data_IF_024112445911
#
_entry.id   IF_024112445911
#
_cell.length_a   1.000
_cell.length_b   1.000
_cell.length_c   1.000
_cell.angle_alpha   90.00
_cell.angle_beta   90.00
_cell.angle_gamma   90.00
#
_symmetry.space_group_name_H-M   'P 1'
#
loop_
_entity.id
_entity.type
_entity.pdbx_description
1 polymer ?
#
# COMPACT_ATOMS: atom_id res chain seq x y z
N UNK A 1 -10.43 -8.15 -3.72
CA UNK A 1 -9.93 -7.00 -3.03
C UNK A 1 -10.82 -5.91 -4.24
N UNK A 2 -11.16 -5.11 -3.34
CA UNK A 2 -11.78 -3.85 -4.28
C UNK A 2 -10.82 -2.40 -4.49
N UNK A 3 -10.22 -1.79 -5.39
CA UNK A 3 -9.22 -0.68 -5.09
C UNK A 3 -10.23 0.58 -5.91
N UNK A 4 -10.31 1.70 -4.83
CA UNK A 4 -10.77 2.89 -5.45
C UNK A 4 -9.69 4.14 -5.85
N UNK A 5 -10.04 4.76 -6.75
CA UNK A 5 -8.86 5.50 -6.94
C UNK A 5 -10.01 6.96 -7.25
N UNK A 6 -8.89 8.27 -6.32
CA UNK A 6 -9.64 9.11 -6.64
C UNK A 6 -8.49 10.24 -7.10
N UNK A 7 -8.60 11.01 -8.03
CA UNK A 7 -8.18 12.35 -8.12
C UNK A 7 -8.40 13.42 -8.03
N UNK A 8 -7.29 14.59 -7.69
CA UNK A 8 -7.37 15.63 -7.18
C UNK A 8 -6.85 16.67 -8.09
N UNK A 9 -7.11 17.35 -8.58
CA UNK A 9 -6.34 18.27 -9.45
C UNK A 9 -6.07 17.51 -10.69
N UNK A 10 -6.07 16.46 -10.89
CA UNK A 10 -5.78 15.19 -12.00
C UNK A 10 -7.10 14.43 -12.95
N UNK A 11 -6.46 13.85 -13.76
CA UNK A 11 -8.26 13.61 -14.12
C UNK A 11 -7.55 11.53 -13.98
N UNK A 12 -8.04 10.78 -13.55
CA UNK A 12 -7.66 9.52 -13.68
C UNK A 12 -8.15 8.79 -15.21
N UNK A 13 -7.35 8.71 -15.77
CA UNK A 13 -7.26 8.19 -17.45
C UNK A 13 -6.99 6.69 -17.11
N UNK A 14 -8.04 5.85 -17.77
CA UNK A 14 -7.37 5.17 -18.24
C UNK A 14 -6.32 3.99 -18.15
N UNK A 15 -4.99 5.23 -18.47
CA UNK A 15 -3.86 4.58 -18.52
C UNK A 15 -3.51 4.34 -17.27
N UNK A 16 -3.78 5.09 -16.46
CA UNK A 16 -3.66 5.43 -14.96
C UNK A 16 -3.92 4.62 -14.36
N UNK A 17 -5.44 4.46 -14.56
CA UNK A 17 -5.98 3.57 -13.63
C UNK A 17 -5.73 1.91 -13.75
N UNK A 18 -5.57 1.76 -15.22
CA UNK A 18 -4.34 0.62 -15.22
C UNK A 18 -3.84 0.32 -14.53
N UNK A 19 -2.15 0.73 -14.63
CA UNK A 19 -1.19 1.31 -14.22
C UNK A 19 -1.38 1.18 -12.42
N UNK A 20 -2.30 1.65 -11.76
CA UNK A 20 -2.48 1.44 -10.62
C UNK A 20 -2.88 0.09 -10.28
N UNK A 21 -3.67 -0.30 -10.93
CA UNK A 21 -4.32 -1.89 -10.86
C UNK A 21 -3.06 -2.46 -11.08
N UNK A 22 -2.36 -2.37 -12.07
CA UNK A 22 -1.18 -3.19 -11.92
C UNK A 22 -0.37 -3.57 -11.17
N UNK A 23 0.09 -2.40 -10.74
CA UNK A 23 1.22 -2.41 -9.47
C UNK A 23 0.86 -2.98 -8.52
N UNK A 24 -0.52 -2.63 -7.94
CA UNK A 24 -0.87 -2.78 -6.55
C UNK A 24 -1.48 -4.14 -6.46
N UNK A 25 -2.42 -5.09 -7.62
CA UNK A 25 -2.51 -5.71 -7.21
C UNK A 25 -1.36 -7.34 -7.05
N UNK A 26 -0.66 -6.47 -7.08
CA UNK A 26 0.67 -7.47 -6.58
C UNK A 26 0.75 -7.88 -5.78
N UNK A 27 0.43 -6.58 -4.34
CA UNK A 27 -0.01 -6.82 -2.95
C UNK A 27 -1.00 -7.82 -2.64
N UNK A 28 -2.14 -8.05 -3.61
CA UNK A 28 -3.15 -8.83 -3.21
C UNK A 28 -2.75 -9.82 -3.18
N UNK A 29 -1.79 -10.51 -4.25
CA UNK A 29 -1.38 -11.82 -4.48
C UNK A 29 -0.47 -12.21 -3.17
N UNK A 30 0.56 -11.55 -2.94
CA UNK A 30 1.09 -11.34 -1.41
C UNK A 30 0.74 -11.28 -0.07
N UNK A 31 -0.32 -11.22 -0.20
CA UNK A 31 -0.76 -10.87 1.50
C UNK A 31 -2.79 -10.65 1.22
N UNK A 32 -2.60 -12.04 2.35
CA UNK A 32 -4.56 -12.32 1.77
C UNK A 32 -5.05 -11.44 2.97
N UNK A 33 -4.23 -10.85 4.08
CA UNK A 33 -5.49 -9.88 4.58
C UNK A 33 -5.77 -8.59 4.19
N UNK A 34 -5.77 -8.45 3.03
CA UNK A 34 -5.85 -6.86 2.41
C UNK A 34 -7.89 -7.21 1.99
N UNK A 35 -8.63 -6.55 2.31
CA UNK A 35 -9.61 -6.50 1.91
C UNK A 35 -10.24 -4.80 1.48
N UNK A 36 -9.32 -3.76 1.43
CA UNK A 36 -9.75 -2.93 0.54
C UNK A 36 -8.62 -1.86 0.26
N UNK A 37 -8.48 -1.04 -0.82
CA UNK A 37 -7.42 -0.33 -1.51
C UNK A 37 -7.69 1.01 -1.84
N UNK A 38 -7.51 2.14 -0.80
CA UNK A 38 -8.13 3.61 -1.55
C UNK A 38 -6.64 4.16 -2.13
N UNK A 39 -7.10 4.82 -3.09
CA UNK A 39 -5.77 5.79 -3.97
C UNK A 39 -6.16 6.64 -4.16
N UNK A 40 -5.83 7.54 -4.02
CA UNK A 40 -5.66 9.16 -3.73
C UNK A 40 -4.45 9.76 -4.74
N UNK A 41 -4.61 10.51 -6.03
CA UNK A 41 -3.79 10.92 -6.96
C UNK A 41 -4.02 12.50 -6.54
N UNK A 42 -2.84 13.36 -6.49
CA UNK A 42 -3.08 14.45 -6.28
C UNK A 42 -1.56 15.18 -7.13
N UNK A 43 -2.15 16.55 -8.06
CA UNK A 43 -1.35 16.96 -8.65
C UNK A 43 -1.26 18.73 -8.34
N UNK A 44 -0.04 18.85 -7.36
CA UNK A 44 -0.32 20.65 -7.49
C UNK A 44 1.35 20.92 -7.22
N UNK A 45 1.35 21.79 -8.95
CA UNK A 45 2.05 22.48 -9.79
C UNK A 45 3.03 21.31 -10.37
N UNK A 46 3.89 21.26 -10.05
CA UNK A 46 4.95 19.83 -10.58
C UNK A 46 4.98 19.25 -9.72
N UNK A 47 4.67 18.56 -8.63
CA UNK A 47 4.14 17.61 -7.38
C UNK A 47 3.38 16.79 -8.20
N UNK A 48 3.70 15.54 -8.12
CA UNK A 48 2.57 14.61 -8.16
C UNK A 48 2.80 13.41 -6.94
N UNK A 49 1.50 13.49 -6.19
CA UNK A 49 1.55 12.83 -5.40
C UNK A 49 0.52 11.51 -5.37
N UNK A 50 1.01 10.54 -4.74
CA UNK A 50 0.52 9.15 -4.95
C UNK A 50 0.37 8.29 -3.60
N UNK A 51 -1.18 8.45 -2.78
CA UNK A 51 -1.15 8.11 -1.64
C UNK A 51 -2.25 6.51 -1.98
N UNK A 52 -2.37 6.03 -0.89
CA UNK A 52 -3.09 4.48 -0.74
C UNK A 52 -3.18 4.34 1.16
N UNK A 53 -4.43 4.20 1.08
CA UNK A 53 -4.66 3.70 2.29
C UNK A 53 -5.40 2.19 1.98
N UNK A 54 -4.56 0.83 3.04
CA UNK A 54 -4.50 0.30 2.90
C UNK A 54 -5.42 -0.59 3.97
N UNK A 55 -6.89 -1.66 3.35
CA UNK A 55 -7.58 -1.83 4.58
C UNK A 55 -7.00 -3.41 4.83
N UNK A 56 -6.75 -3.85 6.30
CA UNK A 56 -6.59 -5.10 6.59
C UNK A 56 -7.06 -5.60 7.58
N UNK A 57 -6.56 -7.14 7.92
CA UNK A 57 -7.60 -7.25 9.20
C UNK A 57 -7.03 -6.60 10.37
N UNK A 58 -7.82 -5.66 11.31
CA UNK A 58 -7.33 -5.54 12.25
C UNK A 58 -6.31 -4.10 12.38
N UNK A 59 -6.61 -3.56 10.78
CA UNK A 59 -5.96 -2.24 10.96
C UNK A 59 -5.98 -1.29 9.73
N UNK A 60 -5.07 -0.63 9.66
CA UNK A 60 -5.10 0.28 8.06
C UNK A 60 -3.47 0.41 8.47
N UNK A 61 -2.65 0.35 6.49
CA UNK A 61 -1.48 0.71 6.30
C UNK A 61 -1.58 1.56 5.27
N UNK A 62 -0.81 3.00 5.52
CA UNK A 62 -1.03 4.10 4.64
C UNK A 62 0.43 4.13 4.12
N UNK A 63 0.69 5.00 3.06
CA UNK A 63 1.67 5.24 2.37
C UNK A 63 1.49 6.42 1.32
N UNK A 64 2.58 7.39 1.00
CA UNK A 64 2.25 8.04 -0.10
C UNK A 64 4.12 8.51 -0.42
N UNK A 65 3.81 8.80 -1.77
CA UNK A 65 5.06 9.00 -2.46
C UNK A 65 5.07 10.42 -3.64
N UNK A 66 5.93 11.33 -3.37
CA UNK A 66 5.88 12.23 -4.63
C UNK A 66 6.69 12.32 -5.55
N UNK A 67 6.92 12.62 -6.69
CA UNK A 67 7.46 12.69 -7.58
C UNK A 67 7.01 13.78 -8.93
N UNK A 68 8.01 14.30 -9.93
CA UNK A 68 7.78 15.23 -10.91
C UNK A 68 7.11 14.71 -12.00
N UNK A 69 6.49 13.35 -11.69
CA UNK A 69 5.94 12.47 -12.80
C UNK A 69 4.49 11.53 -11.56
N UNK A 70 3.76 11.51 -12.26
CA UNK A 70 2.64 10.41 -11.47
C UNK A 70 2.86 8.83 -11.67
N UNK A 71 3.51 8.30 -12.97
CA UNK A 71 3.82 6.86 -13.05
C UNK A 71 4.99 6.49 -11.63
N UNK A 72 6.23 7.73 -11.72
CA UNK A 72 7.00 7.76 -10.99
C UNK A 72 6.19 7.13 -9.35
N UNK A 73 5.59 8.14 -9.54
CA UNK A 73 4.75 8.23 -8.27
C UNK A 73 4.67 6.95 -7.31
N UNK A 74 3.64 6.41 -8.34
CA UNK A 74 2.52 5.23 -8.40
C UNK A 74 4.23 4.71 -7.83
N UNK A 75 4.87 4.56 -9.04
CA UNK A 75 5.84 2.99 -8.52
C UNK A 75 6.35 2.91 -7.30
N UNK A 76 6.81 4.43 -6.48
CA UNK A 76 7.44 4.90 -5.36
C UNK A 76 6.38 4.13 -4.05
N UNK A 77 4.99 4.79 -4.75
CA UNK A 77 3.85 4.46 -4.09
C UNK A 77 4.22 2.80 -3.44
N UNK A 78 3.99 2.36 -4.62
CA UNK A 78 3.46 0.60 -4.80
C UNK A 78 5.27 -0.01 -3.70
N UNK A 79 6.29 0.80 -3.96
CA UNK A 79 7.28 -0.20 -3.09
C UNK A 79 7.13 -0.20 -1.68
N UNK A 80 6.37 1.11 -1.00
CA UNK A 80 6.64 1.50 0.22
C UNK A 80 5.22 0.67 0.68
N UNK A 81 4.78 0.32 -0.47
CA UNK A 81 3.16 -0.52 0.46
C UNK A 81 3.79 -2.30 0.73
N UNK A 82 4.56 -2.04 -0.55
CA UNK A 82 4.93 -3.63 -0.50
C UNK A 82 5.61 -3.67 0.90
N UNK A 83 6.77 -2.82 1.18
CA UNK A 83 7.34 -2.97 2.10
C UNK A 83 6.31 -2.95 3.29
N UNK A 84 6.11 -2.55 3.53
CA UNK A 84 4.76 -2.07 5.05
C UNK A 84 3.92 -3.36 4.94
N UNK A 85 3.74 -3.67 4.17
CA UNK A 85 2.54 -5.23 3.40
C UNK A 85 3.76 -6.13 4.49
N UNK A 86 4.76 -6.47 3.79
CA UNK A 86 5.76 -7.53 4.25
C UNK A 86 6.58 -7.45 5.83
N UNK A 87 6.19 -6.07 6.24
CA UNK A 87 6.54 -5.73 7.57
C UNK A 87 5.30 -6.67 8.26
N UNK A 88 3.90 -5.79 7.72
CA UNK A 88 3.57 -6.12 8.72
C UNK A 88 3.09 -7.63 8.70
N UNK A 89 3.01 -8.46 7.42
CA UNK A 89 2.76 -9.90 8.00
C UNK A 89 3.85 -10.50 9.03
N UNK A 90 5.18 -9.67 8.75
CA UNK A 90 6.03 -10.49 9.44
C UNK A 90 6.09 -10.25 10.83
N UNK A 91 5.31 -8.79 10.91
CA UNK A 91 5.15 -8.77 12.25
C UNK A 91 3.98 -9.80 12.89
N UNK A 92 2.88 -9.96 12.23
CA UNK A 92 1.83 -11.11 12.75
C UNK A 92 2.40 -12.59 13.08
N UNK A 93 3.37 -12.81 12.34
CA UNK A 93 4.04 -14.28 12.06
C UNK A 93 5.01 -14.39 13.69
N UNK A 94 5.64 -12.81 13.76
CA UNK A 94 6.54 -12.84 14.28
C UNK A 94 6.13 -12.37 16.09
N UNK A 95 5.10 -12.25 16.24
CA UNK A 95 3.97 -12.06 17.54
C UNK A 95 3.60 -13.31 18.03
N UNK A 96 3.07 -14.09 16.90
CA UNK A 96 2.73 -15.63 16.85
C UNK A 96 3.78 -16.01 17.58
N UNK A 97 5.24 -16.02 16.85
CA UNK A 97 6.25 -17.08 17.60
C UNK A 97 6.56 -16.46 18.60
N UNK A 98 6.52 -15.15 18.99
CA UNK A 98 6.98 -14.38 20.46
C UNK A 98 6.45 -15.27 21.38
N UNK A 99 5.14 -15.04 20.93
CA UNK A 99 3.83 -15.55 21.62
C UNK A 99 4.76 -17.01 22.02
N UNK A 100 4.76 -17.81 21.12
CA UNK A 100 5.05 -19.06 21.93
C UNK A 100 6.52 -19.39 22.33
N UNK A 101 7.85 -18.40 22.04
CA UNK A 101 9.26 -18.32 22.36
C UNK A 101 9.51 -17.96 23.56
N UNK A 102 8.51 -16.71 23.72
CA UNK A 102 8.40 -15.66 24.85
C UNK A 102 8.53 -16.75 25.89
N UNK A 103 7.52 -17.40 26.34
CA UNK A 103 7.51 -18.68 27.33
C UNK A 103 8.79 -19.20 27.76
N UNK A 104 9.47 -19.12 26.59
CA UNK A 104 10.78 -20.11 26.84
C UNK A 104 12.05 -18.79 26.97
N UNK A 105 11.72 -17.79 25.80
CA UNK A 105 12.82 -16.72 26.55
C UNK A 105 12.89 -15.68 27.85
N UNK A 106 11.57 -15.41 27.92
CA UNK A 106 11.41 -14.81 29.19
C UNK A 106 12.30 -15.19 30.09
N UNK A 107 13.29 -15.23 30.55
CA UNK A 107 13.81 -15.25 31.70
C UNK A 107 13.88 -14.55 32.65
#
# INVERSE_FOLDING_TARGET
MQIDITGHHVDITPALRNYVHAKLERLERHFDHLTGMHVVLTVTKLEHRAEATLQVNHGKLFADAVDSDMYAAIDALSDKLARQVTKHKEKLTNHSDRTSVRTDAVP
#
